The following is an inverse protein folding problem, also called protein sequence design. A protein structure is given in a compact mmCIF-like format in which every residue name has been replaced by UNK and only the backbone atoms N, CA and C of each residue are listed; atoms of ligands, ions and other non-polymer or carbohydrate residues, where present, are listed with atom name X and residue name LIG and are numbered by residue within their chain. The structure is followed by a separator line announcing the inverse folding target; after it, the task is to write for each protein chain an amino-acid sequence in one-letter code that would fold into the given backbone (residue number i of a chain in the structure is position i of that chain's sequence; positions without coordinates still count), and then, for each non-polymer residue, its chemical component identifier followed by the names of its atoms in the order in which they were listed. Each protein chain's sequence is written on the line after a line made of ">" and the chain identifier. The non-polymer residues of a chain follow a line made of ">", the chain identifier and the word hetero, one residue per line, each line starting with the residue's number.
data_IF_983037416866
#
_entry.id   IF_983037416866
#
_cell.length_a   1.000
_cell.length_b   1.000
_cell.length_c   1.000
_cell.angle_alpha   90.00
_cell.angle_beta   90.00
_cell.angle_gamma   90.00
#
_symmetry.space_group_name_H-M   'P 1'
#
loop_
_entity.id
_entity.type
_entity.pdbx_description
1 polymer ?
#
# COMPACT_ATOMS: atom_id res chain seq x y z
N UNK A 1 -11.48 16.49 0.63
CA UNK A 1 -10.78 16.75 2.20
C UNK A 1 -9.03 17.06 1.89
N UNK A 2 -9.46 18.32 2.20
CA UNK A 2 -8.04 18.76 2.29
C UNK A 2 -6.90 18.01 3.08
N UNK A 3 -5.49 17.91 2.96
CA UNK A 3 -4.69 17.39 4.00
C UNK A 3 -3.29 18.32 4.14
N UNK A 4 -3.56 18.98 5.59
CA UNK A 4 -2.88 20.12 5.82
C UNK A 4 -1.30 19.16 6.05
N UNK A 5 -0.51 20.39 5.89
CA UNK A 5 1.03 19.86 5.61
C UNK A 5 1.60 19.01 6.90
N UNK A 6 0.92 18.78 8.02
CA UNK A 6 1.04 17.95 9.12
C UNK A 6 1.06 16.69 8.88
N UNK A 7 0.32 16.41 8.10
CA UNK A 7 -0.40 14.97 7.71
C UNK A 7 0.31 14.52 6.65
N UNK A 8 1.76 14.91 5.96
CA UNK A 8 2.06 14.71 5.31
C UNK A 8 3.87 14.43 6.35
N UNK A 9 3.69 15.32 7.11
CA UNK A 9 4.65 15.26 8.18
C UNK A 9 4.89 13.54 9.20
N UNK A 10 3.49 14.02 9.73
CA UNK A 10 3.26 12.51 9.97
C UNK A 10 3.13 10.99 9.75
N UNK A 11 2.72 11.17 8.28
CA UNK A 11 2.94 9.91 7.54
C UNK A 11 4.44 9.75 7.12
N UNK A 12 5.61 10.62 6.86
CA UNK A 12 7.05 10.79 6.95
C UNK A 12 7.44 9.79 8.01
N UNK A 13 7.35 10.30 9.31
CA UNK A 13 7.81 9.74 10.39
C UNK A 13 7.01 8.49 10.28
N UNK A 14 5.71 8.12 10.11
CA UNK A 14 5.45 6.93 10.23
C UNK A 14 6.37 6.10 9.16
N UNK A 15 6.29 6.24 7.75
CA UNK A 15 7.25 5.57 7.09
C UNK A 15 8.45 5.47 7.13
N UNK A 16 9.52 6.38 8.01
CA UNK A 16 11.11 6.60 8.27
C UNK A 16 10.99 5.18 9.31
N UNK A 17 10.17 4.99 10.23
CA UNK A 17 10.60 4.64 11.29
C UNK A 17 9.41 2.81 11.23
N UNK A 18 8.31 2.57 11.03
CA UNK A 18 7.79 1.59 11.43
C UNK A 18 8.18 0.43 10.55
N UNK A 19 8.88 0.64 9.65
CA UNK A 19 10.25 -0.52 9.23
C UNK A 19 11.22 -1.15 9.99
N UNK A 20 11.67 -0.54 10.56
CA UNK A 20 12.09 -0.90 11.25
C UNK A 20 12.15 -1.60 12.85
N UNK A 21 10.89 -1.41 12.86
CA UNK A 21 10.18 -2.29 14.29
C UNK A 21 9.47 -3.29 13.99
N UNK A 22 9.04 -3.50 12.72
CA UNK A 22 8.26 -4.57 12.18
C UNK A 22 8.65 -6.06 12.67
N UNK A 23 8.18 -6.86 12.99
CA UNK A 23 8.24 -8.34 13.41
C UNK A 23 8.63 -9.11 12.12
N UNK A 24 9.17 -10.34 11.86
CA UNK A 24 10.20 -11.08 11.06
C UNK A 24 8.50 -11.43 10.27
N UNK A 25 7.14 -11.84 11.07
CA UNK A 25 6.47 -12.11 10.37
C UNK A 25 5.53 -11.50 10.91
N UNK A 26 4.06 -10.58 10.33
CA UNK A 26 3.49 -10.15 10.38
C UNK A 26 1.90 -11.09 9.88
N UNK A 27 0.76 -10.95 10.36
CA UNK A 27 -0.45 -11.21 9.64
C UNK A 27 -1.33 -10.04 8.55
N UNK A 28 -1.08 -9.11 9.26
CA UNK A 28 -1.96 -8.23 8.40
C UNK A 28 -0.65 -6.39 8.62
N UNK A 29 -0.92 -5.88 7.68
CA UNK A 29 -0.43 -4.56 7.84
C UNK A 29 -1.54 -3.48 6.89
N UNK A 30 -2.34 -2.28 6.95
CA UNK A 30 -2.99 -1.89 6.12
C UNK A 30 -2.43 -0.28 6.88
N UNK A 31 -2.19 0.37 5.61
CA UNK A 31 -1.66 2.25 5.96
C UNK A 31 -2.32 2.55 5.01
N UNK A 32 -3.21 3.80 5.57
CA UNK A 32 -3.23 4.80 4.28
C UNK A 32 -2.71 6.24 4.75
N UNK A 33 -1.61 6.97 4.03
CA UNK A 33 -0.67 7.84 4.23
C UNK A 33 -0.84 8.82 3.10
N UNK A 34 -0.27 9.94 3.18
CA UNK A 34 0.26 11.09 2.10
C UNK A 34 1.92 10.49 2.00
N UNK A 35 1.95 9.69 0.85
CA UNK A 35 3.34 9.08 0.55
C UNK A 35 3.94 9.48 -0.11
N UNK A 36 5.37 10.29 0.10
CA UNK A 36 6.13 10.58 -0.89
C UNK A 36 7.52 9.13 -1.02
N UNK A 37 7.76 9.19 -2.11
CA UNK A 37 8.32 7.75 -2.59
C UNK A 37 9.61 7.79 -2.20
N UNK A 38 10.57 8.55 -1.38
CA UNK A 38 11.59 8.81 -0.34
C UNK A 38 11.45 7.83 0.50
N UNK A 39 10.58 8.58 1.49
CA UNK A 39 9.99 8.15 2.43
C UNK A 39 9.38 6.02 2.30
N UNK A 40 8.67 6.14 1.13
CA UNK A 40 8.60 4.76 0.70
C UNK A 40 9.48 3.56 0.47
N UNK A 41 10.62 4.22 -0.03
CA UNK A 41 11.86 3.82 -0.10
C UNK A 41 12.16 3.24 1.02
N UNK A 42 12.11 4.03 2.12
CA UNK A 42 13.02 3.97 3.54
C UNK A 42 12.26 3.00 4.19
N UNK A 43 10.47 2.85 3.76
CA UNK A 43 10.45 1.80 4.75
C UNK A 43 10.18 0.52 4.24
N UNK A 44 10.39 0.47 2.89
CA UNK A 44 10.35 -0.72 1.90
C UNK A 44 11.88 -1.25 2.42
N UNK A 45 12.99 -0.65 2.48
CA UNK A 45 14.57 -1.02 2.89
C UNK A 45 14.43 -1.46 4.54
N UNK A 46 13.89 -0.69 5.59
CA UNK A 46 13.85 -1.23 6.98
C UNK A 46 13.30 -2.08 6.96
N UNK A 47 12.15 -2.42 6.39
CA UNK A 47 11.43 -3.97 6.60
C UNK A 47 11.67 -4.91 5.69
N UNK A 48 12.89 -5.17 5.11
CA UNK A 48 13.13 -6.28 4.54
C UNK A 48 12.73 -7.80 4.65
N UNK A 49 13.14 -7.55 6.16
CA UNK A 49 13.36 -8.88 7.18
C UNK A 49 11.88 -9.62 7.73
N UNK A 50 10.49 -8.65 6.97
CA UNK A 50 9.73 -8.70 7.48
C UNK A 50 8.62 -9.29 5.98
N UNK A 51 8.10 -10.44 6.30
CA UNK A 51 7.34 -11.13 5.80
C UNK A 51 5.88 -10.94 6.08
N UNK A 52 5.25 -10.32 5.40
CA UNK A 52 3.72 -9.55 5.68
C UNK A 52 2.33 -10.55 4.64
N UNK A 53 2.02 -10.97 5.52
CA UNK A 53 0.90 -11.85 4.45
C UNK A 53 -0.60 -11.06 3.83
N UNK A 54 -0.67 -10.09 4.62
CA UNK A 54 -1.79 -9.15 3.95
C UNK A 54 -1.80 -7.54 4.22
N UNK A 55 -0.18 -7.04 2.89
CA UNK A 55 -0.35 -5.88 2.80
C UNK A 55 -1.27 -5.06 2.58
N UNK A 56 -1.55 -3.81 2.49
CA UNK A 56 -2.40 -2.83 2.16
C UNK A 56 -1.95 -1.71 1.89
N UNK A 57 -2.16 -1.12 0.97
CA UNK A 57 -1.36 0.67 1.13
C UNK A 57 -2.86 1.50 0.64
N UNK A 58 -3.09 2.84 0.64
CA UNK A 58 -3.80 3.56 0.38
C UNK A 58 -2.24 4.92 0.01
N UNK A 59 -2.05 5.70 -0.78
CA UNK A 59 -1.41 6.69 -1.29
C UNK A 59 -2.32 7.80 -1.33
N UNK A 60 -2.62 8.31 -0.21
CA UNK A 60 -2.97 10.27 -0.21
C UNK A 60 -2.36 11.08 -1.49
N UNK A 61 -3.25 11.41 -2.20
CA UNK A 61 -2.35 12.59 -3.59
C UNK A 61 -3.38 13.78 -3.38
N UNK A 62 -2.48 14.91 -2.66
CA UNK A 62 -2.88 16.19 -3.23
C UNK A 62 -2.94 16.69 -5.34
N UNK A 63 -4.11 16.75 -5.46
CA UNK A 63 -4.01 16.98 -6.76
C UNK A 63 -5.14 16.35 -7.83
N UNK A 64 -4.84 15.83 -8.63
CA UNK A 64 -5.92 15.67 -9.77
C UNK A 64 -4.34 14.46 -10.29
N UNK A 65 -4.95 13.22 -11.20
CA UNK A 65 -4.30 12.15 -12.05
C UNK A 65 -2.99 12.53 -13.00
N UNK A 66 -3.80 13.47 -13.46
CA UNK A 66 -2.99 14.22 -14.43
C UNK A 66 -1.93 14.74 -14.30
N UNK A 67 -1.91 15.31 -13.16
CA UNK A 67 -0.96 16.39 -12.74
C UNK A 67 0.32 15.40 -11.94
N UNK A 68 0.13 14.33 -11.67
CA UNK A 68 0.89 13.73 -11.02
C UNK A 68 1.57 12.55 -11.29
N UNK A 69 2.74 12.39 -12.00
CA UNK A 69 3.50 11.41 -12.31
C UNK A 69 3.57 10.22 -11.23
N UNK A 70 3.41 8.81 -11.95
CA UNK A 70 3.18 7.84 -10.73
C UNK A 70 3.82 6.46 -11.06
N UNK A 71 4.88 6.63 -12.00
CA UNK A 71 5.19 5.41 -12.18
C UNK A 71 6.63 5.25 -11.59
N UNK A 72 7.38 6.05 -10.77
CA UNK A 72 8.34 5.83 -9.56
C UNK A 72 7.82 4.81 -8.70
N UNK A 73 6.86 5.06 -8.08
CA UNK A 73 6.26 4.32 -7.27
C UNK A 73 5.79 2.73 -7.39
N UNK A 74 5.04 2.59 -8.99
CA UNK A 74 4.98 1.05 -8.95
C UNK A 74 6.36 0.41 -9.00
N UNK A 75 7.45 1.33 -9.71
CA UNK A 75 8.70 0.33 -9.81
C UNK A 75 9.06 -0.10 -8.61
N UNK A 76 9.31 0.89 -7.77
CA UNK A 76 9.59 0.45 -6.22
C UNK A 76 9.05 -0.85 -5.44
N UNK A 77 7.73 -0.69 -5.70
CA UNK A 77 7.03 -1.80 -4.73
C UNK A 77 6.92 -2.84 -5.98
N UNK A 78 7.39 -3.06 -6.97
CA UNK A 78 8.09 -4.39 -8.21
C UNK A 78 9.07 -4.59 -7.26
N UNK A 79 10.14 -3.82 -7.47
CA UNK A 79 11.68 -4.26 -7.17
C UNK A 79 11.55 -4.64 -5.54
N UNK A 80 10.68 -4.08 -4.59
CA UNK A 80 11.00 -3.97 -3.17
C UNK A 80 9.93 -5.45 -2.69
N UNK A 81 8.99 -5.46 -3.07
CA UNK A 81 7.59 -6.26 -2.57
C UNK A 81 7.84 -7.79 -3.13
N UNK A 82 7.62 -7.28 -4.96
CA UNK A 82 6.99 -8.24 -5.79
C UNK A 82 8.53 -9.46 -5.58
N UNK A 83 9.99 -8.76 -6.22
CA UNK A 83 10.87 -9.36 -6.77
C UNK A 83 11.64 -9.86 -5.88
N UNK A 84 11.29 -9.56 -4.10
CA UNK A 84 11.78 -9.95 -2.87
C UNK A 84 10.98 -11.02 -2.23
N UNK A 85 9.46 -11.30 -3.16
CA UNK A 85 8.20 -12.19 -2.41
C UNK A 85 8.03 -12.41 -0.49
N UNK A 86 7.81 -10.62 -0.26
CA UNK A 86 7.65 -10.25 1.01
C UNK A 86 6.02 -10.51 1.76
N UNK A 87 5.28 -10.63 0.68
CA UNK A 87 3.91 -10.71 0.71
C UNK A 87 2.99 -11.57 0.43
N UNK A 88 2.13 -12.24 0.63
CA UNK A 88 1.50 -12.77 0.38
C UNK A 88 -0.53 -12.36 -0.80
N UNK A 89 -0.54 -11.54 -0.20
CA UNK A 89 -1.59 -10.40 -0.29
C UNK A 89 -1.25 -9.16 -0.52
N UNK A 90 -1.95 -8.37 -2.30
CA UNK A 90 -1.52 -6.75 -1.85
C UNK A 90 -2.56 -6.36 -2.39
N UNK A 91 -2.53 -5.02 -1.88
CA UNK A 91 -3.44 -3.97 -2.54
C UNK A 91 -2.89 -2.66 -2.59
N UNK A 92 -2.88 -1.85 -3.74
CA UNK A 92 -2.34 -0.67 -3.61
C UNK A 92 -3.16 0.10 -4.55
N UNK A 93 -3.37 1.18 -3.53
CA UNK A 93 -4.67 2.40 -3.98
C UNK A 93 -4.30 3.83 -4.01
N UNK A 94 -4.19 4.54 -4.93
CA UNK A 94 -3.88 5.91 -5.16
C UNK A 94 -5.34 6.65 -4.91
N UNK A 95 -5.27 7.14 -4.16
CA UNK A 95 -6.50 8.09 -3.82
C UNK A 95 -6.60 9.93 -4.08
N UNK A 96 -6.97 10.11 -4.81
CA UNK A 96 -6.60 12.02 -5.49
C UNK A 96 -8.05 12.95 -4.75
N UNK A 97 -7.66 13.84 -4.43
CA UNK A 97 -8.44 14.37 -3.33
C UNK A 97 -9.31 15.92 -4.18
N UNK A 98 -8.87 15.88 -4.95
CA UNK A 98 -9.01 17.05 -5.92
C UNK A 98 -10.49 16.74 -6.53
N UNK A 99 -10.44 15.08 -6.83
CA UNK A 99 -11.68 15.27 -7.35
C UNK A 99 -12.20 13.84 -7.28
N UNK A 100 -11.61 13.61 -6.27
CA UNK A 100 -12.45 11.53 -5.62
C UNK A 100 -11.86 10.19 -6.43
N UNK A 101 -11.02 10.94 -7.39
CA UNK A 101 -10.56 10.08 -8.56
C UNK A 101 -9.74 8.63 -7.42
N UNK A 102 -9.66 7.98 -8.29
CA UNK A 102 -8.89 6.75 -7.64
C UNK A 102 -8.06 5.53 -9.09
N UNK A 103 -6.90 5.05 -8.32
CA UNK A 103 -6.15 4.32 -9.13
C UNK A 103 -5.53 2.91 -8.19
N UNK A 104 -6.31 1.90 -8.38
CA UNK A 104 -5.89 0.74 -8.26
C UNK A 104 -5.05 -0.40 -8.85
N UNK A 105 -4.02 -1.08 -8.06
CA UNK A 105 -3.02 -1.86 -8.98
C UNK A 105 -3.94 -2.95 -9.31
N UNK A 106 -5.43 -3.22 -8.86
CA UNK A 106 -5.74 -4.47 -9.07
C UNK A 106 -6.45 -4.20 -10.59
N UNK A 107 -7.01 -2.92 -11.44
CA UNK A 107 -7.45 -2.63 -12.46
C UNK A 107 -6.37 -2.89 -13.45
N UNK A 108 -5.08 -2.85 -12.99
CA UNK A 108 -3.74 -3.01 -14.13
C UNK A 108 -3.77 -4.50 -14.46
N UNK A 109 -4.35 -5.03 -15.38
CA UNK A 109 -4.71 -6.66 -15.55
C UNK A 109 -3.26 -7.33 -16.12
N UNK A 110 -2.64 -6.47 -16.88
CA UNK A 110 -0.79 -6.75 -17.01
C UNK A 110 -0.09 -7.40 -15.73
N UNK A 111 -0.30 -5.98 -14.98
CA UNK A 111 0.68 -5.91 -13.56
C UNK A 111 0.02 -7.12 -12.69
N UNK A 112 -1.01 -7.06 -12.42
CA UNK A 112 -1.61 -8.29 -11.54
C UNK A 112 -0.93 -10.06 -11.86
N UNK A 113 -1.22 -9.90 -13.38
CA UNK A 113 -0.48 -11.26 -13.88
C UNK A 113 0.81 -11.31 -13.76
N UNK A 114 1.30 -10.41 -13.56
CA UNK A 114 2.94 -10.03 -13.24
C UNK A 114 3.43 -10.51 -12.21
N UNK A 115 2.27 -9.72 -10.72
CA UNK A 115 2.58 -10.62 -9.63
C UNK A 115 2.04 -11.43 -9.31
N UNK A 116 1.43 -11.96 -10.30
CA UNK A 116 1.24 -13.14 -9.68
C UNK A 116 1.87 -14.75 -10.43
N UNK A 117 2.83 -14.17 -11.12
CA UNK A 117 4.15 -14.77 -11.54
C UNK A 117 5.19 -15.63 -10.15
N UNK A 118 4.99 -14.13 -9.50
CA UNK A 118 5.53 -14.25 -7.67
C UNK A 118 4.94 -14.61 -7.01
N UNK A 119 3.68 -15.25 -7.31
CA UNK A 119 3.06 -16.03 -6.06
C UNK A 119 2.26 -14.88 -4.88
N UNK A 120 2.49 -13.63 -5.76
CA UNK A 120 1.26 -12.57 -5.25
C UNK A 120 0.45 -12.07 -5.39
N UNK A 121 -0.42 -12.59 -4.44
CA UNK A 121 -2.57 -12.12 -5.15
C UNK A 121 -2.75 -10.92 -4.59
N UNK A 122 -2.81 -9.95 -6.01
CA UNK A 122 -3.31 -8.61 -5.89
C UNK A 122 -4.52 -8.74 -5.85
N UNK A 123 -5.49 -7.85 -5.03
CA UNK A 123 -7.00 -7.83 -4.39
C UNK A 123 -6.90 -6.58 -4.31
N UNK A 124 -8.63 -6.14 -4.76
CA UNK A 124 -8.95 -4.95 -4.75
C UNK A 124 -8.84 -4.44 -3.02
N UNK A 125 -8.28 -3.32 -3.23
CA UNK A 125 -8.28 -2.47 -1.73
C UNK A 125 -9.47 -2.72 -0.72
N UNK A 126 -10.98 -2.85 -0.97
CA UNK A 126 -12.23 -2.88 0.16
C UNK A 126 -12.27 -4.59 0.21
N UNK A 127 -11.59 -5.20 -0.75
CA UNK A 127 -11.97 -7.18 -0.44
C UNK A 127 -10.81 -7.08 0.82
N UNK A 128 -9.72 -7.17 0.33
CA UNK A 128 -8.52 -7.19 1.02
C UNK A 128 -8.94 -6.85 2.52
N UNK A 129 -9.31 -5.61 2.97
CA UNK A 129 -9.25 -4.71 3.83
C UNK A 129 -10.23 -5.69 4.96
N UNK A 130 -9.81 -5.75 6.08
CA UNK A 130 -11.04 -6.31 7.69
C UNK A 130 -11.89 -5.55 7.34
N UNK A 131 -12.94 -5.06 7.32
CA UNK A 131 -14.19 -4.73 7.56
C UNK A 131 -14.86 -5.29 8.29
N UNK A 132 -15.06 -4.10 9.65
CA UNK A 132 -15.43 -4.36 10.97
C UNK A 132 -16.75 -5.53 11.23
N UNK A 133 -17.33 -5.25 10.15
CA UNK A 133 -18.76 -5.91 9.90
C UNK A 133 -19.02 -7.66 9.73
N UNK A 134 -17.87 -8.54 9.62
CA UNK A 134 -18.08 -9.90 9.20
C UNK A 134 -17.57 -10.75 10.67
N UNK A 135 -17.70 -10.21 11.51
CA UNK A 135 -16.88 -10.63 12.72
C UNK A 135 -18.12 -11.39 13.51
N UNK A 136 -19.19 -10.66 13.60
CA UNK A 136 -20.70 -10.56 14.32
C UNK A 136 -22.07 -11.60 13.36
N UNK A 137 -21.92 -11.67 12.56
CA UNK A 137 -23.13 -12.78 12.30
C UNK A 137 -22.45 -14.15 11.88
N UNK A 138 -21.84 -14.76 12.99
CA UNK A 138 -21.82 -16.36 13.01
C UNK A 138 -21.71 -16.74 14.13
N UNK A 139 -22.66 -15.93 15.19
CA UNK A 139 -23.83 -16.41 16.15
C UNK A 139 -24.98 -15.99 16.33
N UNK A 140 -25.73 -16.60 15.06
CA UNK A 140 -27.71 -17.16 15.93
C UNK A 140 -27.96 -17.51 14.31
#
# INVERSE_FOLDING_TARGET
>A
MCFCDSDAEVSSIVLQNLGQILPPKLEYLNMSLVMNTNDFIIFLQNSQNTFIKKLIFSNIINGTREKVGQDDMLYYIKEYIMKKRRVKYFAFLNLFTDNYDKEELYDLKDEVKEFKLHDIVVQNYNDLRISRFIEFLKEY
#
